data_IF_456386690429
#
_entry.id   IF_456386690429
#
_cell.length_a   1.000
_cell.length_b   1.000
_cell.length_c   1.000
_cell.angle_alpha   90.00
_cell.angle_beta   90.00
_cell.angle_gamma   90.00
#
_symmetry.space_group_name_H-M   'P 1'
#
loop_
_entity.id
_entity.type
_entity.pdbx_description
1 polymer ?
#
# COMPACT_ATOMS: atom_id res chain seq x y z
N UNK A 1 -51.01 -66.11 21.25
CA UNK A 1 -48.64 -65.50 21.43
C UNK A 1 -48.44 -64.61 20.60
N UNK A 2 -48.50 -63.54 21.16
CA UNK A 2 -48.00 -62.21 20.19
C UNK A 2 -46.52 -61.69 19.89
N UNK A 3 -45.33 -61.98 19.38
CA UNK A 3 -44.28 -61.93 19.16
C UNK A 3 -43.73 -60.10 18.55
N UNK A 4 -43.53 -59.41 19.42
CA UNK A 4 -43.03 -58.46 19.59
C UNK A 4 -42.04 -58.08 18.61
N UNK A 5 -41.78 -57.49 17.47
CA UNK A 5 -40.42 -57.24 16.60
C UNK A 5 -39.81 -56.22 17.29
N UNK A 6 -38.29 -56.13 17.68
CA UNK A 6 -37.67 -55.11 17.82
C UNK A 6 -37.05 -54.80 16.63
N UNK A 7 -37.31 -53.02 16.32
CA UNK A 7 -37.03 -52.68 15.66
C UNK A 7 -35.43 -51.61 16.48
N UNK A 8 -34.52 -52.25 15.53
CA UNK A 8 -33.09 -51.62 15.75
C UNK A 8 -32.95 -49.88 15.26
N UNK A 9 -33.06 -48.84 15.81
CA UNK A 9 -32.68 -47.93 15.05
C UNK A 9 -31.38 -47.27 14.76
N UNK A 10 -30.98 -47.81 13.80
CA UNK A 10 -29.37 -47.20 13.81
C UNK A 10 -29.18 -45.96 13.70
N UNK A 11 -28.70 -44.68 14.17
CA UNK A 11 -28.15 -43.66 14.47
C UNK A 11 -26.97 -43.28 13.52
N UNK A 12 -27.34 -42.24 12.35
CA UNK A 12 -26.04 -42.50 11.46
C UNK A 12 -25.76 -41.07 12.22
N UNK A 13 -24.45 -40.76 13.16
CA UNK A 13 -23.80 -39.89 13.52
C UNK A 13 -23.18 -38.90 11.80
N UNK A 14 -23.62 -38.19 11.61
CA UNK A 14 -23.06 -37.23 10.57
C UNK A 14 -22.17 -36.24 11.07
N UNK A 15 -20.38 -36.76 10.75
CA UNK A 15 -19.59 -36.16 10.75
C UNK A 15 -19.63 -34.97 10.11
N UNK A 16 -20.73 -33.58 10.39
CA UNK A 16 -19.65 -32.82 9.73
C UNK A 16 -18.23 -32.11 10.32
N UNK A 17 -17.76 -32.39 9.14
CA UNK A 17 -15.93 -31.96 9.30
C UNK A 17 -15.92 -30.25 8.95
N UNK A 18 -15.53 -29.27 9.78
CA UNK A 18 -15.52 -28.20 9.77
C UNK A 18 -15.16 -28.14 8.68
N UNK A 19 -15.27 -27.05 7.14
CA UNK A 19 -14.95 -26.77 5.85
C UNK A 19 -13.33 -25.62 6.73
N UNK A 20 -12.45 -26.04 6.62
CA UNK A 20 -11.39 -25.53 7.21
C UNK A 20 -11.24 -24.65 5.47
N UNK A 21 -11.80 -23.59 5.72
CA UNK A 21 -11.85 -22.22 5.08
C UNK A 21 -9.93 -22.54 4.17
N UNK A 22 -9.53 -22.97 3.28
CA UNK A 22 -7.96 -22.68 2.42
C UNK A 22 -7.80 -21.33 2.57
N UNK A 23 -7.79 -20.05 3.43
CA UNK A 23 -7.25 -19.15 2.90
C UNK A 23 -6.78 -18.87 1.66
N UNK A 24 -7.48 -18.22 0.49
CA UNK A 24 -7.08 -18.34 -0.96
C UNK A 24 -5.56 -17.93 -0.56
N UNK A 25 -4.44 -18.65 -1.00
CA UNK A 25 -3.05 -18.22 -1.27
C UNK A 25 -3.17 -16.83 -2.24
N UNK A 26 -4.13 -16.72 -2.89
CA UNK A 26 -4.28 -15.72 -4.35
C UNK A 26 -4.77 -14.28 -4.03
N UNK A 27 -5.54 -14.60 -2.52
CA UNK A 27 -5.57 -12.82 -1.98
C UNK A 27 -4.59 -12.20 -1.46
N UNK A 28 -4.13 -10.88 -2.25
CA UNK A 28 -3.23 -10.02 -1.87
C UNK A 28 -3.47 -9.56 -0.89
N UNK A 29 -2.06 -9.47 0.24
CA UNK A 29 -1.95 -9.77 1.57
C UNK A 29 -1.47 -8.09 1.36
N UNK A 30 -2.72 -7.28 2.18
CA UNK A 30 -2.86 -6.08 2.21
C UNK A 30 -1.41 -5.31 3.57
N UNK A 31 -1.53 -6.34 4.22
CA UNK A 31 -0.35 -6.11 5.89
C UNK A 31 1.12 -5.96 4.76
N UNK A 32 1.04 -6.22 3.72
CA UNK A 32 2.50 -5.65 2.36
C UNK A 32 2.46 -4.15 3.04
N UNK A 33 1.92 -3.31 3.17
CA UNK A 33 1.95 -1.74 3.44
C UNK A 33 2.35 -1.71 5.10
N UNK A 34 2.29 -2.59 5.78
CA UNK A 34 2.59 -2.74 7.22
C UNK A 34 3.96 -1.83 7.27
N UNK A 35 4.81 -2.23 6.13
CA UNK A 35 6.14 -1.60 5.84
C UNK A 35 6.56 -0.20 6.10
N UNK A 36 5.41 0.38 5.82
CA UNK A 36 5.42 1.89 5.80
C UNK A 36 5.27 2.55 7.27
N UNK A 37 4.23 1.77 8.40
CA UNK A 37 4.51 2.44 9.48
C UNK A 37 5.50 3.13 10.01
N UNK A 38 4.97 3.82 11.30
CA UNK A 38 5.99 4.54 11.88
C UNK A 38 6.62 5.96 11.32
N UNK A 39 7.83 6.15 12.07
CA UNK A 39 8.20 7.54 11.70
C UNK A 39 9.62 7.79 10.75
N UNK A 40 9.66 8.17 10.09
CA UNK A 40 10.59 8.16 8.87
C UNK A 40 11.66 9.28 8.87
N UNK A 41 12.61 9.52 8.88
CA UNK A 41 13.22 10.73 8.36
C UNK A 41 13.63 10.76 7.00
N UNK A 42 13.55 11.65 5.93
CA UNK A 42 13.38 11.45 4.55
C UNK A 42 14.52 12.87 4.43
N UNK A 43 15.96 12.84 3.19
CA UNK A 43 16.27 13.82 2.43
C UNK A 43 16.15 13.31 1.20
N UNK A 44 15.09 14.18 0.53
CA UNK A 44 15.48 14.16 -1.22
C UNK A 44 16.24 14.95 -1.64
N UNK A 45 16.74 14.69 -2.95
CA UNK A 45 17.48 14.97 -3.33
C UNK A 45 16.96 15.19 -5.26
N UNK A 46 16.13 16.59 -5.38
CA UNK A 46 15.64 16.93 -6.35
C UNK A 46 16.95 17.31 -7.93
N UNK A 47 16.43 16.65 -9.03
CA UNK A 47 17.85 16.83 -9.95
C UNK A 47 16.78 18.50 -10.66
N UNK A 48 17.39 19.01 -12.03
CA UNK A 48 16.80 19.67 -12.58
C UNK A 48 16.07 19.46 -13.83
N UNK A 49 15.11 19.07 -14.34
CA UNK A 49 14.46 18.58 -15.35
C UNK A 49 13.50 19.48 -15.69
N UNK A 50 12.65 19.06 -16.66
CA UNK A 50 11.37 19.71 -17.10
C UNK A 50 10.43 20.19 -16.26
N UNK A 51 10.26 18.86 -15.30
CA UNK A 51 9.01 19.65 -14.10
C UNK A 51 9.72 19.34 -12.94
N UNK A 52 10.54 19.26 -12.64
CA UNK A 52 11.24 20.41 -11.03
C UNK A 52 12.32 21.21 -11.36
N UNK A 53 12.87 22.03 -9.78
CA UNK A 53 14.23 22.45 -10.15
C UNK A 53 14.84 22.34 -9.12
N UNK A 54 16.43 21.66 -9.50
CA UNK A 54 17.17 21.26 -8.34
C UNK A 54 17.45 21.70 -6.94
N UNK A 55 16.82 20.65 -5.93
CA UNK A 55 17.00 21.40 -4.24
C UNK A 55 17.27 20.00 -3.89
N UNK A 56 17.42 20.18 -2.25
CA UNK A 56 17.63 19.37 -1.21
C UNK A 56 16.09 19.74 -0.30
N UNK A 57 15.58 18.83 0.29
CA UNK A 57 14.80 18.65 1.01
C UNK A 57 14.95 18.22 2.54
N UNK A 58 14.73 18.19 3.11
CA UNK A 58 14.13 17.16 4.59
C UNK A 58 13.45 17.08 5.35
N UNK A 59 12.63 16.50 5.90
CA UNK A 59 10.89 16.16 5.97
C UNK A 59 11.43 15.08 6.89
N UNK A 60 10.40 14.59 7.83
CA UNK A 60 9.85 13.57 8.88
C UNK A 60 8.52 13.31 7.96
N UNK A 61 8.22 12.40 8.16
CA UNK A 61 7.22 11.72 7.63
C UNK A 61 6.80 10.46 8.51
N UNK A 62 5.88 11.00 9.28
CA UNK A 62 5.14 9.88 9.92
C UNK A 62 4.04 9.19 9.71
N UNK A 63 3.74 7.80 9.48
CA UNK A 63 3.16 7.01 8.92
C UNK A 63 1.97 5.99 10.20
N UNK A 64 0.49 6.86 10.50
CA UNK A 64 0.17 6.10 11.31
C UNK A 64 -0.68 5.03 11.11
N UNK A 65 -0.26 4.11 11.43
CA UNK A 65 -1.02 3.07 9.89
C UNK A 65 -2.01 1.89 11.15
N UNK A 66 -2.92 0.94 10.34
CA UNK A 66 -3.51 0.34 10.97
C UNK A 66 -4.69 -1.19 10.09
N UNK A 67 -4.73 -1.76 10.57
CA UNK A 67 -5.67 -2.87 9.59
C UNK A 67 -7.14 -2.02 10.08
N UNK A 68 -8.12 -2.23 8.73
CA UNK A 68 -9.67 -2.56 9.13
C UNK A 68 -9.60 -3.84 8.26
N UNK A 69 -9.90 -4.84 8.22
CA UNK A 69 -9.81 -6.11 7.76
C UNK A 69 -9.85 -6.02 6.56
N UNK A 70 -10.21 -5.61 5.52
CA UNK A 70 -9.75 -6.18 3.54
C UNK A 70 -9.26 -4.78 3.61
N UNK A 71 -8.73 -3.63 4.12
CA UNK A 71 -8.35 -2.54 3.85
C UNK A 71 -6.91 -1.96 5.07
N UNK A 72 -5.95 -2.07 4.47
CA UNK A 72 -4.65 -1.07 5.74
C UNK A 72 -4.51 0.40 5.50
N UNK A 73 -4.95 0.75 6.33
CA UNK A 73 -4.85 2.15 6.28
C UNK A 73 -4.36 3.17 6.95
N UNK A 74 -3.53 4.48 6.50
CA UNK A 74 -1.98 5.12 6.90
C UNK A 74 -2.60 6.81 6.52
N UNK A 75 -2.55 7.35 7.71
CA UNK A 75 -2.35 8.63 8.59
C UNK A 75 -1.35 9.17 7.99
N UNK A 76 -0.89 9.85 7.08
CA UNK A 76 0.30 10.72 6.52
C UNK A 76 0.31 11.71 7.25
N UNK A 77 1.56 11.89 8.12
CA UNK A 77 1.52 12.92 8.61
C UNK A 77 3.25 13.39 7.94
N UNK A 78 2.99 14.90 7.54
CA UNK A 78 4.56 15.42 7.10
C UNK A 78 5.07 16.94 8.04
N UNK A 79 6.33 16.89 8.95
CA UNK A 79 6.54 17.66 9.80
C UNK A 79 5.16 17.66 10.65
N UNK A 80 4.59 17.27 10.80
CA UNK A 80 3.82 17.35 12.22
C UNK A 80 2.13 17.83 11.61
N UNK A 81 2.25 17.91 10.38
CA UNK A 81 1.04 18.44 9.74
C UNK A 81 0.14 16.65 9.24
N UNK A 82 -0.93 16.36 9.50
CA UNK A 82 -1.61 15.32 8.34
C UNK A 82 -1.87 16.23 6.85
N UNK A 83 -1.56 15.20 5.84
CA UNK A 83 -1.61 15.60 4.77
C UNK A 83 -2.45 14.76 3.85
N UNK A 84 -2.68 13.29 4.10
CA UNK A 84 -3.62 12.53 3.45
C UNK A 84 -3.85 11.25 4.61
N UNK A 85 -4.84 11.10 4.01
CA UNK A 85 -5.59 9.62 4.55
C UNK A 85 -5.45 8.35 3.42
N UNK A 86 -4.64 7.37 3.27
CA UNK A 86 -4.19 6.48 2.15
C UNK A 86 -4.82 5.38 2.79
N UNK A 87 -5.87 4.89 1.68
CA UNK A 87 -6.63 3.38 2.24
C UNK A 87 -6.29 2.53 1.49
N UNK A 88 -5.69 1.43 1.57
CA UNK A 88 -4.70 0.35 0.75
C UNK A 88 -5.64 -0.70 0.95
N UNK A 89 -6.32 -1.60 -0.71
CA UNK A 89 -6.93 -2.46 -0.55
C UNK A 89 -6.12 -3.11 -2.09
N UNK A 90 -6.44 -4.69 -1.73
CA UNK A 90 -6.50 -5.51 -2.90
C UNK A 90 -7.73 -6.12 -3.74
N UNK A 91 -8.11 -6.13 -4.89
CA UNK A 91 -8.81 -6.37 -6.22
C UNK A 91 -9.00 -7.60 -6.14
N UNK A 92 -9.51 -8.35 -5.61
CA UNK A 92 -9.48 -9.98 -5.85
C UNK A 92 -9.86 -10.37 -7.79
N UNK A 93 -10.35 -9.48 -8.14
CA UNK A 93 -11.52 -9.82 -9.61
C UNK A 93 -10.15 -9.06 -10.40
N UNK A 94 -9.72 -7.84 -10.24
CA UNK A 94 -8.26 -7.64 -11.57
C UNK A 94 -6.99 -8.27 -10.77
N UNK A 95 -7.04 -8.91 -9.55
CA UNK A 95 -5.97 -9.40 -8.54
C UNK A 95 -4.86 -8.26 -9.09
N UNK A 96 -4.90 -7.40 -8.32
CA UNK A 96 -4.17 -5.76 -7.99
C UNK A 96 -4.11 -5.33 -6.97
N UNK A 97 -3.44 -4.50 -6.45
CA UNK A 97 -3.41 -3.40 -5.64
C UNK A 97 -3.95 -2.30 -5.84
N UNK A 98 -4.10 -1.63 -5.15
CA UNK A 98 -5.29 0.00 -5.03
C UNK A 98 -4.72 0.92 -3.97
N UNK A 99 -5.35 1.93 -4.21
CA UNK A 99 -5.01 2.88 -2.87
C UNK A 99 -6.14 4.13 -3.33
N UNK A 100 -6.45 4.59 -2.12
CA UNK A 100 -7.20 5.72 -2.41
C UNK A 100 -6.84 6.72 -1.58
N UNK A 101 -5.94 7.81 -1.79
CA UNK A 101 -4.94 8.63 -1.28
C UNK A 101 -5.81 9.44 -0.95
N UNK A 102 -6.17 10.29 0.46
CA UNK A 102 -7.57 11.04 0.46
C UNK A 102 -6.60 12.34 0.99
N UNK A 103 -5.94 13.34 0.18
CA UNK A 103 -5.28 14.35 0.62
C UNK A 103 -6.17 15.39 1.47
N UNK A 104 -5.38 16.31 1.95
CA UNK A 104 -6.28 17.38 2.69
C UNK A 104 -6.48 18.38 1.65
N UNK A 105 -7.45 18.68 1.61
CA UNK A 105 -8.12 19.72 1.05
C UNK A 105 -8.24 19.43 -0.98
N UNK A 106 -8.61 18.08 -0.73
CA UNK A 106 -8.71 17.47 -2.07
C UNK A 106 -10.07 17.24 -2.43
N UNK A 107 -10.44 18.13 -3.74
CA UNK A 107 -11.74 18.19 -3.65
C UNK A 107 -13.21 16.83 -4.53
N UNK A 108 -11.62 15.89 -4.90
CA UNK A 108 -12.03 14.69 -5.43
C UNK A 108 -11.30 13.74 -5.07
N UNK A 109 -11.66 12.34 -4.70
CA UNK A 109 -10.71 10.60 -4.32
C UNK A 109 -11.06 9.74 -5.66
N UNK A 110 -9.89 9.87 -6.31
CA UNK A 110 -9.79 8.48 -7.05
C UNK A 110 -9.28 7.66 -7.20
N UNK A 111 -9.44 6.35 -7.26
CA UNK A 111 -8.31 5.06 -6.60
C UNK A 111 -7.26 4.77 -7.53
N UNK A 112 -6.45 4.81 -6.82
CA UNK A 112 -4.90 5.10 -7.69
C UNK A 112 -4.17 2.96 -7.79
N UNK A 113 -3.86 3.08 -8.50
CA UNK A 113 -2.92 1.49 -8.92
C UNK A 113 -1.87 2.08 -8.16
N UNK A 114 -1.31 0.34 -7.08
CA UNK A 114 -0.41 0.44 -6.74
C UNK A 114 0.08 -0.95 -7.17
N UNK A 115 1.31 -1.05 -7.77
CA UNK A 115 2.56 -1.92 -8.24
C UNK A 115 3.38 -2.72 -6.95
N UNK A 116 3.19 -4.26 -6.35
CA UNK A 116 3.74 -4.40 -5.12
C UNK A 116 4.59 -5.64 -5.59
N UNK A 117 6.17 -5.24 -5.65
CA UNK A 117 7.34 -6.19 -5.61
C UNK A 117 7.43 -6.52 -3.78
N UNK A 118 8.57 -7.51 -4.72
CA UNK A 118 9.18 -7.90 -3.38
C UNK A 118 10.00 -7.66 -2.15
N UNK A 119 10.33 -6.57 -3.14
CA UNK A 119 11.28 -5.10 -2.10
C UNK A 119 10.64 -3.90 -2.83
N UNK A 120 9.64 -3.63 -3.68
CA UNK A 120 9.37 -2.49 -3.99
C UNK A 120 8.25 -2.14 -4.19
N UNK A 121 7.53 -0.65 -3.56
CA UNK A 121 6.20 -0.39 -4.07
C UNK A 121 6.24 0.60 -5.03
N UNK A 122 5.46 0.62 -5.83
CA UNK A 122 5.22 1.71 -6.99
C UNK A 122 4.07 2.33 -7.16
N UNK A 123 3.90 3.63 -7.14
CA UNK A 123 2.92 4.41 -7.07
C UNK A 123 2.49 5.34 -8.60
N UNK A 124 2.43 4.77 -9.42
CA UNK A 124 2.08 5.51 -10.45
C UNK A 124 0.90 6.29 -10.81
N UNK A 125 0.96 7.73 -11.59
CA UNK A 125 0.07 8.63 -11.19
C UNK A 125 0.10 9.62 -12.16
N UNK A 126 -0.98 10.43 -12.90
CA UNK A 126 -0.46 11.16 -13.97
C UNK A 126 -0.50 12.41 -13.49
N UNK A 127 -0.10 13.65 -13.84
CA UNK A 127 0.38 14.87 -13.80
C UNK A 127 -0.24 15.39 -15.24
N UNK A 128 -1.18 16.49 -15.07
CA UNK A 128 -1.64 17.84 -16.28
C UNK A 128 -0.78 18.57 -16.20
N UNK A 129 0.31 18.75 -17.10
CA UNK A 129 1.07 19.86 -17.05
C UNK A 129 0.88 20.59 -18.58
N UNK A 130 0.56 22.08 -18.64
CA UNK A 130 0.15 22.57 -19.91
C UNK A 130 -0.66 22.20 -20.90
N UNK A 131 -1.73 21.52 -20.20
CA UNK A 131 -2.55 20.79 -21.39
C UNK A 131 -1.90 19.41 -21.35
N UNK A 132 -0.79 18.82 -21.17
CA UNK A 132 -0.33 17.39 -21.77
C UNK A 132 -0.15 16.77 -20.44
N UNK A 133 -0.59 15.08 -20.48
CA UNK A 133 -0.39 14.24 -19.69
C UNK A 133 1.52 13.91 -19.70
N UNK A 134 1.55 13.93 -18.10
CA UNK A 134 2.98 13.48 -17.86
C UNK A 134 2.37 12.27 -17.03
N UNK A 135 3.44 11.05 -17.33
CA UNK A 135 3.14 9.76 -16.24
C UNK A 135 3.70 9.78 -15.44
N UNK A 136 3.60 9.74 -13.97
CA UNK A 136 4.66 9.67 -13.18
C UNK A 136 4.08 8.45 -12.54
N UNK A 137 5.57 8.82 -11.44
CA UNK A 137 5.81 7.14 -10.82
C UNK A 137 6.50 7.68 -9.19
N UNK A 138 6.09 7.04 -8.15
CA UNK A 138 7.10 7.26 -6.95
C UNK A 138 7.22 5.67 -7.00
N UNK A 139 8.45 5.10 -6.92
CA UNK A 139 9.07 3.95 -6.73
C UNK A 139 10.08 3.65 -4.87
N UNK A 140 9.46 3.25 -4.12
CA UNK A 140 9.97 3.28 -2.89
C UNK A 140 10.07 1.49 -3.05
N UNK A 141 11.66 1.31 -2.50
CA UNK A 141 12.36 0.46 -2.34
C UNK A 141 12.99 0.04 -0.76
N UNK A 142 12.39 -0.84 -0.46
CA UNK A 142 13.12 -1.19 1.04
C UNK A 142 14.21 -2.11 0.96
N UNK A 143 15.44 -1.42 0.95
CA UNK A 143 16.65 -2.02 1.34
C UNK A 143 16.62 -2.92 2.44
N UNK A 144 16.21 -2.50 3.54
CA UNK A 144 16.18 -2.94 5.04
C UNK A 144 14.58 -2.89 5.68
N UNK A 145 14.38 -3.08 6.94
CA UNK A 145 12.93 -3.44 7.72
C UNK A 145 13.26 -1.21 7.95
N UNK A 146 14.92 -1.19 8.50
CA UNK A 146 14.53 0.64 8.85
C UNK A 146 15.35 1.34 7.76
N UNK A 147 15.32 0.97 6.40
CA UNK A 147 15.73 1.83 5.34
C UNK A 147 15.13 1.77 3.75
N UNK A 148 14.28 2.94 3.32
CA UNK A 148 13.35 2.60 2.19
C UNK A 148 14.47 3.69 1.22
N UNK A 149 14.77 3.56 -0.34
CA UNK A 149 15.52 4.39 -1.14
C UNK A 149 13.95 4.67 -1.99
N UNK A 150 13.68 6.24 -2.04
CA UNK A 150 12.85 6.66 -3.17
C UNK A 150 13.58 7.09 -4.06
N UNK A 151 12.48 7.11 -5.25
CA UNK A 151 12.68 7.50 -6.52
C UNK A 151 11.50 8.04 -6.71
N UNK A 152 11.56 9.69 -7.41
CA UNK A 152 10.38 10.23 -7.60
C UNK A 152 11.05 10.11 -9.93
N UNK A 153 10.47 9.80 -10.77
CA UNK A 153 10.29 10.09 -12.14
C UNK A 153 9.01 10.32 -12.96
N UNK A 154 9.34 10.76 -14.23
CA UNK A 154 8.31 11.24 -14.94
C UNK A 154 8.18 10.81 -16.40
N UNK A 155 7.63 10.38 -17.32
CA UNK A 155 7.86 9.95 -18.24
C UNK A 155 6.79 10.71 -19.39
N UNK A 156 6.88 11.89 -20.90
CA UNK A 156 6.03 11.83 -21.52
C UNK A 156 5.58 11.24 -21.97
N UNK A 157 5.84 9.85 -22.34
CA UNK A 157 5.57 8.67 -23.51
C UNK A 157 5.34 7.71 -23.01
N UNK A 158 5.03 7.48 -21.93
CA UNK A 158 5.07 6.24 -21.00
C UNK A 158 6.13 4.66 -20.89
N UNK A 159 7.05 5.54 -21.42
CA UNK A 159 8.56 4.40 -22.09
C UNK A 159 9.02 4.75 -21.35
N UNK A 160 9.95 6.20 -21.49
CA UNK A 160 11.54 6.38 -21.24
C UNK A 160 11.05 7.14 -20.15
N UNK A 161 11.54 6.73 -18.61
CA UNK A 161 11.55 7.62 -17.26
C UNK A 161 12.77 8.16 -17.04
N UNK A 162 12.47 9.30 -16.71
CA UNK A 162 13.39 10.41 -16.23
C UNK A 162 13.47 10.67 -14.63
N UNK A 163 14.36 10.70 -14.25
CA UNK A 163 14.42 10.81 -12.76
C UNK A 163 14.31 11.86 -12.42
N UNK A 164 13.30 12.32 -11.50
CA UNK A 164 13.15 13.60 -11.01
C UNK A 164 13.66 13.92 -9.59
N UNK A 165 13.14 13.29 -8.98
CA UNK A 165 14.21 13.28 -7.35
C UNK A 165 14.51 11.42 -7.03
N UNK A 166 15.44 11.45 -5.73
CA UNK A 166 15.74 10.57 -5.31
C UNK A 166 16.24 10.76 -3.98
N UNK A 167 15.70 9.90 -2.75
CA UNK A 167 16.09 10.30 -1.75
C UNK A 167 16.65 8.63 -0.87
N UNK A 168 16.73 8.65 0.53
CA UNK A 168 16.56 7.78 1.36
C UNK A 168 16.07 8.23 2.63
N UNK A 169 15.02 7.24 2.96
CA UNK A 169 14.39 7.69 4.37
C UNK A 169 15.54 6.68 5.22
N UNK A 170 14.71 6.71 6.65
CA UNK A 170 15.60 6.11 7.68
C UNK A 170 14.22 5.78 8.68
N UNK A 171 14.17 5.05 9.15
CA UNK A 171 13.21 4.68 10.23
C UNK A 171 14.00 5.39 11.52
N UNK A 172 13.19 6.30 12.39
CA UNK A 172 13.36 6.83 13.59
C UNK A 172 12.53 5.60 15.04
N UNK A 173 13.44 4.89 15.28
CA UNK A 173 13.54 4.39 16.75
C UNK A 173 12.63 4.62 17.24
N UNK A 174 11.30 4.18 17.79
CA UNK A 174 10.76 5.22 18.73
C UNK A 174 11.32 5.35 20.21
N UNK A 175 11.50 6.14 20.64
CA UNK A 175 12.08 6.73 21.91
C UNK A 175 11.58 5.62 23.02
N UNK A 176 12.54 5.11 23.75
CA UNK A 176 11.70 4.16 24.41
C UNK A 176 11.45 4.59 26.15
N UNK A 177 10.03 4.40 25.70
CA UNK A 177 9.24 5.06 27.00
C UNK A 177 9.96 4.75 28.20
#
# INVERSE_FOLDING_TARGET
MIRFARATCVAAAMLVAPLANAADKDAGDVDTFARYAGTWKMQLNYVESAHSKARVESMTVANDCWRSDFFYVCNQIIDGKSRALIVFFYDPVAKRYGSYPIAVGADTVHPATVVVDEKSITFPYDMQDNGKTVHMRIVNTFTTPETLDFKQEYSEDGQKWVTMATGVEHRVSPKAK
#
